data_IF_239543649750
#
_entry.id   IF_239543649750
#
_cell.length_a   1.000
_cell.length_b   1.000
_cell.length_c   1.000
_cell.angle_alpha   90.00
_cell.angle_beta   90.00
_cell.angle_gamma   90.00
#
_symmetry.space_group_name_H-M   'P 1'
#
loop_
_entity.id
_entity.type
_entity.pdbx_description
1 polymer ?
#
# COMPACT_ATOMS: atom_id res chain seq x y z
N UNK A 1 4.44 3.18 -12.70
CA UNK A 1 3.88 2.89 -10.92
C UNK A 1 4.56 1.68 -10.34
N UNK A 2 5.10 1.73 -9.22
CA UNK A 2 5.51 0.55 -8.68
C UNK A 2 4.56 -1.09 -8.58
N UNK A 3 3.63 -1.00 -8.65
CA UNK A 3 2.06 -1.88 -9.10
C UNK A 3 2.37 -2.17 -10.59
N UNK A 4 3.00 -1.29 -11.37
CA UNK A 4 2.91 -1.83 -12.48
C UNK A 4 4.51 -2.76 -13.14
N UNK A 5 5.46 -3.19 -12.08
CA UNK A 5 6.79 -3.44 -12.33
C UNK A 5 6.06 -5.26 -12.34
N UNK A 6 7.01 -5.59 -13.02
CA UNK A 6 7.33 -7.04 -12.71
C UNK A 6 7.34 -7.30 -11.31
N UNK A 7 7.12 -9.12 -10.54
CA UNK A 7 7.36 -9.22 -9.38
C UNK A 7 8.95 -9.64 -9.51
N UNK A 8 9.73 -9.65 -10.43
CA UNK A 8 11.10 -9.29 -10.45
C UNK A 8 11.82 -8.12 -9.99
N UNK A 9 11.15 -7.15 -10.93
CA UNK A 9 11.65 -5.88 -10.63
C UNK A 9 11.64 -5.01 -9.55
N UNK A 10 10.19 -5.64 -9.17
CA UNK A 10 9.73 -4.95 -7.25
C UNK A 10 10.29 -5.34 -6.59
N UNK A 11 10.98 -6.83 -6.62
CA UNK A 11 11.75 -7.19 -5.61
C UNK A 11 13.53 -6.65 -5.81
N UNK A 12 13.75 -6.67 -6.86
CA UNK A 12 15.20 -6.04 -7.07
C UNK A 12 15.25 -4.69 -6.89
N UNK A 13 14.08 -3.82 -6.95
CA UNK A 13 13.84 -2.32 -5.97
C UNK A 13 13.93 -2.34 -5.13
N UNK A 14 12.93 -3.37 -4.75
CA UNK A 14 12.77 -3.27 -2.35
C UNK A 14 14.55 -3.58 -2.42
N UNK A 15 15.25 -4.40 -3.19
CA UNK A 15 16.54 -5.43 -2.34
C UNK A 15 17.49 -4.07 -2.75
N UNK A 16 17.54 -2.74 -3.32
CA UNK A 16 18.40 -1.73 -3.36
C UNK A 16 18.47 -1.01 -1.97
N UNK A 17 19.39 -0.29 -2.28
CA UNK A 17 20.13 0.91 -1.20
C UNK A 17 18.91 1.65 -1.23
N UNK A 18 17.72 2.26 -2.15
CA UNK A 18 17.07 3.46 -1.88
C UNK A 18 15.83 2.67 -0.81
N UNK A 19 15.69 3.97 0.30
CA UNK A 19 14.65 3.79 1.28
C UNK A 19 12.90 3.36 0.63
N UNK A 20 13.15 3.86 -0.56
CA UNK A 20 11.61 3.34 -1.38
C UNK A 20 11.56 2.47 -2.52
N UNK A 21 10.79 1.70 -2.67
CA UNK A 21 9.55 1.27 -1.63
C UNK A 21 10.02 0.30 -0.63
N UNK A 22 9.68 0.99 0.86
CA UNK A 22 9.57 0.17 1.98
C UNK A 22 8.71 -0.95 2.35
N UNK A 23 8.36 -0.61 4.00
CA UNK A 23 8.28 -1.65 4.44
C UNK A 23 6.15 -1.75 4.27
N UNK A 24 6.05 -0.21 4.12
CA UNK A 24 4.24 0.03 3.96
C UNK A 24 3.72 -0.67 2.53
N UNK A 25 4.51 -0.34 1.96
CA UNK A 25 4.42 -0.67 0.26
C UNK A 25 4.41 -2.54 0.51
N UNK A 26 5.05 -2.82 0.99
CA UNK A 26 5.28 -4.27 1.29
C UNK A 26 3.81 -5.17 1.80
N UNK A 27 3.53 -4.33 2.93
CA UNK A 27 2.16 -4.24 3.94
C UNK A 27 0.96 -4.44 2.80
N UNK A 28 1.06 -3.21 1.77
CA UNK A 28 0.14 -3.11 1.16
C UNK A 28 0.16 -4.42 0.11
N UNK A 29 0.81 -4.85 -0.52
CA UNK A 29 1.46 -6.05 -1.46
C UNK A 29 0.88 -6.86 -0.90
N UNK A 30 1.37 -7.49 0.37
CA UNK A 30 0.61 -8.59 0.83
C UNK A 30 -0.72 -8.62 1.45
N UNK A 31 -1.40 -7.76 1.38
CA UNK A 31 -3.00 -7.55 1.47
C UNK A 31 -3.31 -7.57 0.00
N UNK A 32 -2.90 -7.28 -0.87
CA UNK A 32 -3.30 -7.48 -2.31
C UNK A 32 -3.06 -8.71 -2.46
N UNK A 33 -2.11 -9.36 -2.70
CA UNK A 33 -2.05 -11.10 -2.46
C UNK A 33 -3.05 -11.78 -1.52
N UNK A 34 -3.40 -11.67 -0.48
CA UNK A 34 -4.38 -12.08 0.95
C UNK A 34 -5.98 -12.19 -0.43
N UNK A 35 -6.10 -10.81 -0.57
CA UNK A 35 -7.21 -10.37 -1.51
C UNK A 35 -6.94 -11.18 -2.33
N UNK A 36 -6.03 -11.55 -2.91
CA UNK A 36 -6.35 -12.36 -4.74
C UNK A 36 -6.73 -13.36 -3.89
N UNK A 37 -6.32 -14.32 -2.82
CA UNK A 37 -6.49 -15.44 -2.81
C UNK A 37 -7.39 -15.87 -2.27
N UNK A 38 -8.03 -14.88 -1.83
CA UNK A 38 -9.25 -15.23 -0.62
C UNK A 38 -10.57 -14.79 -2.06
N UNK A 39 -10.12 -13.82 -3.41
CA UNK A 39 -10.90 -13.92 -4.54
C UNK A 39 -11.15 -15.15 -5.15
N UNK A 40 -9.90 -15.73 -5.40
CA UNK A 40 -9.94 -16.81 -6.44
C UNK A 40 -10.60 -18.73 -5.19
N UNK A 41 -10.63 -18.34 -4.18
CA UNK A 41 -11.26 -18.79 -3.15
C UNK A 41 -13.04 -19.10 -3.96
N UNK A 42 -13.24 -17.76 -3.27
CA UNK A 42 -14.65 -17.28 -3.51
C UNK A 42 -15.44 -17.93 -4.92
N UNK A 43 -14.52 -17.55 -6.13
CA UNK A 43 -14.53 -17.71 -7.66
C UNK A 43 -14.69 -19.39 -8.00
N UNK A 44 -13.82 -20.24 -7.20
CA UNK A 44 -13.79 -21.47 -7.17
C UNK A 44 -15.51 -22.34 -6.44
N UNK A 45 -15.86 -21.67 -5.67
CA UNK A 45 -17.07 -22.07 -4.59
C UNK A 45 -18.37 -21.18 -5.11
N UNK A 46 -18.01 -20.48 -5.75
CA UNK A 46 -19.99 -19.92 -6.67
C UNK A 46 -20.19 -20.63 -8.06
N UNK A 47 -21.34 -21.03 -7.40
CA UNK A 47 -21.91 -21.68 -8.97
C UNK A 47 -21.45 -23.62 -8.86
N UNK A 48 -20.86 -23.99 -8.01
CA UNK A 48 -20.26 -25.36 -7.63
C UNK A 48 -21.32 -26.12 -7.35
N UNK A 49 -21.11 -26.94 -7.86
CA UNK A 49 -22.24 -28.06 -6.91
C UNK A 49 -21.88 -28.67 -6.08
N UNK A 50 -22.74 -28.54 -5.21
CA UNK A 50 -22.43 -29.11 -3.43
C UNK A 50 -22.00 -28.33 -2.40
N UNK A 51 -22.24 -26.58 -2.91
CA UNK A 51 -21.57 -25.60 -1.94
C UNK A 51 -22.68 -24.40 -2.01
N UNK A 52 -24.41 -24.64 -2.52
CA UNK A 52 -24.90 -24.02 -2.64
C UNK A 52 -25.12 -23.26 -1.12
N UNK A 53 -24.99 -23.75 -0.04
CA UNK A 53 -25.14 -23.35 1.07
C UNK A 53 -24.65 -22.00 1.16
N UNK A 54 -22.97 -22.05 0.63
CA UNK A 54 -22.57 -21.06 0.53
C UNK A 54 -22.33 -19.84 -0.63
N UNK A 55 -23.03 -19.97 -1.26
CA UNK A 55 -23.37 -19.26 -2.56
C UNK A 55 -23.29 -17.85 -2.44
N UNK A 56 -23.90 -17.58 -1.18
CA UNK A 56 -24.57 -15.82 -1.18
C UNK A 56 -23.28 -15.11 -0.08
N UNK A 57 -22.38 -16.25 0.59
CA UNK A 57 -20.99 -15.47 1.00
C UNK A 57 -20.28 -15.50 0.66
N UNK A 58 -20.08 -16.45 -0.14
CA UNK A 58 -19.27 -16.54 -1.63
C UNK A 58 -18.87 -15.21 -2.52
N UNK A 59 -20.41 -15.21 -2.89
CA UNK A 59 -20.25 -13.25 -3.84
C UNK A 59 -20.39 -12.57 -2.93
N UNK A 60 -20.64 -12.34 -1.73
CA UNK A 60 -20.48 -11.40 -1.16
C UNK A 60 -18.68 -11.37 -0.88
N UNK A 61 -17.87 -12.15 -0.29
CA UNK A 61 -16.47 -12.64 -0.04
C UNK A 61 -15.77 -11.77 -1.32
N UNK A 62 -16.67 -12.41 -2.70
CA UNK A 62 -15.68 -11.77 -3.34
C UNK A 62 -15.74 -10.48 -3.89
N UNK A 63 -16.67 -9.65 -3.71
CA UNK A 63 -16.88 -8.24 -4.12
C UNK A 63 -16.43 -7.72 -3.26
N UNK A 64 -16.41 -7.72 -1.79
CA UNK A 64 -15.05 -7.44 -0.94
C UNK A 64 -13.62 -6.69 -0.93
N UNK A 65 -13.04 -8.58 -1.77
CA UNK A 65 -11.85 -9.19 -1.83
C UNK A 65 -11.50 -8.19 -3.03
N UNK A 66 -12.64 -8.14 -3.95
CA UNK A 66 -12.01 -7.32 -5.29
C UNK A 66 -11.73 -5.93 -4.98
N UNK A 67 -12.85 -5.18 -4.24
CA UNK A 67 -12.70 -3.56 -3.78
C UNK A 67 -11.34 -3.71 -3.09
N UNK A 68 -10.86 -4.75 -1.88
CA UNK A 68 -9.45 -4.51 -1.06
C UNK A 68 -8.51 -4.40 -1.70
N UNK A 69 -8.44 -5.50 -3.40
CA UNK A 69 -7.12 -5.47 -3.77
C UNK A 69 -6.97 -4.35 -4.73
N UNK A 70 -7.88 -3.76 -4.92
CA UNK A 70 -7.69 -2.51 -5.74
C UNK A 70 -7.46 -1.48 -4.89
N UNK A 71 -7.61 -1.17 -3.60
CA UNK A 71 -7.49 -0.48 -2.76
C UNK A 71 -5.60 -0.69 -2.23
N UNK A 72 -5.37 -1.93 -2.04
CA UNK A 72 -4.74 -2.60 -1.79
C UNK A 72 -3.12 -1.76 -2.81
N UNK A 73 -4.07 -1.79 -4.06
CA UNK A 73 -2.90 -1.83 -5.34
C UNK A 73 -2.34 -0.34 -5.29
N UNK A 74 -3.36 0.32 -5.08
CA UNK A 74 -3.08 1.83 -4.94
C UNK A 74 -2.44 2.26 -3.47
N UNK A 75 -2.36 1.91 -2.61
CA UNK A 75 -1.13 2.15 -1.67
C UNK A 75 -0.10 1.51 -1.16
N UNK A 76 -0.03 0.52 -2.05
CA UNK A 76 1.57 0.53 -2.62
C UNK A 76 2.28 1.76 -3.16
N UNK A 77 1.76 2.22 -4.40
CA UNK A 77 2.59 3.64 -4.32
C UNK A 77 2.06 4.58 -3.64
N UNK A 78 1.05 4.76 -3.34
CA UNK A 78 0.65 5.62 -2.14
C UNK A 78 1.88 5.83 -1.34
N UNK A 79 2.21 5.22 -0.32
CA UNK A 79 2.88 4.60 0.63
C UNK A 79 4.84 5.23 -0.29
N UNK A 80 5.45 4.73 -0.87
CA UNK A 80 6.03 5.05 -1.85
C UNK A 80 6.06 6.77 -2.06
N UNK A 81 5.16 7.36 -2.39
CA UNK A 81 4.97 8.95 -2.85
C UNK A 81 5.24 9.56 -1.66
N UNK A 82 4.60 9.34 -0.62
CA UNK A 82 4.48 10.13 0.88
C UNK A 82 5.69 10.07 1.30
N UNK A 83 6.33 8.77 1.17
CA UNK A 83 7.71 8.44 1.92
C UNK A 83 8.73 9.90 0.75
N UNK A 84 8.79 9.83 -0.26
CA UNK A 84 9.75 10.59 -1.26
C UNK A 84 9.25 12.22 -0.97
N UNK A 85 8.32 12.49 -0.47
CA UNK A 85 7.89 13.78 0.06
C UNK A 85 8.91 14.48 1.09
N UNK A 86 8.84 13.11 2.07
CA UNK A 86 9.93 13.43 3.31
C UNK A 86 10.72 13.90 3.09
N UNK A 87 11.70 12.97 1.98
CA UNK A 87 12.66 12.92 1.12
C UNK A 87 13.43 14.38 0.96
N UNK A 88 11.85 14.26 -0.27
CA UNK A 88 12.39 16.22 -0.72
C UNK A 88 12.63 17.35 0.15
N UNK A 89 11.53 17.37 1.59
CA UNK A 89 11.77 17.70 2.51
C UNK A 89 13.35 18.24 3.27
N UNK A 90 14.32 17.07 3.33
CA UNK A 90 15.88 16.90 3.60
C UNK A 90 16.41 17.66 3.35
N UNK A 91 15.98 17.87 1.55
CA UNK A 91 16.71 18.56 0.87
C UNK A 91 16.88 20.27 0.93
N UNK A 92 15.58 20.84 1.84
CA UNK A 92 15.59 21.84 1.55
C UNK A 92 16.50 22.70 2.37
N UNK A 93 17.23 24.07 1.80
CA UNK A 93 17.60 25.17 2.16
C UNK A 93 17.90 25.46 4.03
N UNK A 94 18.87 25.04 5.11
CA UNK A 94 19.27 24.90 6.03
C UNK A 94 20.00 26.18 6.37
N UNK A 95 20.40 27.48 5.84
CA UNK A 95 21.56 28.49 5.98
C UNK A 95 21.43 29.05 6.61
N UNK A 96 19.93 29.59 7.00
CA UNK A 96 19.25 31.06 7.94
C UNK A 96 18.63 30.32 9.09
N UNK A 97 18.50 30.57 10.60
CA UNK A 97 17.81 30.55 10.98
C UNK A 97 15.96 30.05 10.91
N UNK A 98 15.52 31.09 9.85
CA UNK A 98 14.34 30.85 9.65
C UNK A 98 14.58 29.86 8.18
N UNK A 99 15.16 29.42 7.33
CA UNK A 99 15.43 28.45 6.55
C UNK A 99 15.49 27.02 7.21
N UNK A 100 15.95 26.89 8.46
CA UNK A 100 15.48 25.95 9.54
C UNK A 100 14.71 25.33 10.01
N UNK A 101 13.97 26.77 10.83
CA UNK A 101 12.94 26.92 11.16
C UNK A 101 11.51 26.05 9.99
N UNK A 102 11.30 26.52 8.80
CA UNK A 102 10.73 26.12 7.79
C UNK A 102 10.75 24.37 7.50
N UNK A 103 12.20 24.22 7.14
CA UNK A 103 12.64 22.45 7.14
C UNK A 103 11.90 21.97 7.86
N UNK A 104 12.60 22.44 9.34
CA UNK A 104 11.36 21.61 10.30
C UNK A 104 10.52 21.22 10.39
N UNK A 105 9.65 22.19 9.73
CA UNK A 105 8.08 22.55 10.15
C UNK A 105 7.41 21.85 8.86
N UNK A 106 8.34 21.45 7.51
CA UNK A 106 8.09 21.17 6.61
C UNK A 106 8.38 19.31 6.71
N UNK A 107 9.35 18.79 7.57
CA UNK A 107 9.85 17.57 7.41
C UNK A 107 8.82 16.98 8.47
N UNK A 108 8.50 17.60 9.60
CA UNK A 108 7.08 17.36 10.38
C UNK A 108 5.87 16.82 10.35
N UNK A 109 5.20 17.76 8.88
CA UNK A 109 4.21 18.13 8.32
C UNK A 109 4.07 16.52 7.59
N UNK A 110 5.63 16.57 6.63
CA UNK A 110 5.53 15.48 5.55
C UNK A 110 5.77 14.33 6.70
N UNK A 111 6.31 14.05 7.62
CA UNK A 111 6.22 12.76 8.42
C UNK A 111 4.77 12.50 9.18
N UNK A 112 4.30 13.43 9.63
CA UNK A 112 2.81 13.09 9.84
C UNK A 112 1.58 12.49 8.67
N UNK A 113 1.85 13.30 7.57
CA UNK A 113 1.11 12.93 6.33
C UNK A 113 1.79 11.50 5.73
N UNK A 114 2.74 11.14 5.75
CA UNK A 114 3.44 9.52 5.68
C UNK A 114 2.94 8.84 6.57
N UNK A 115 2.83 9.07 7.71
CA UNK A 115 2.44 7.82 8.98
C UNK A 115 0.91 7.36 8.75
N UNK A 116 0.29 8.64 7.71
CA UNK A 116 -0.88 8.23 7.44
C UNK A 116 -1.27 6.65 6.68
N UNK A 117 -0.20 6.58 5.85
CA UNK A 117 -0.75 5.74 4.78
C UNK A 117 -0.45 4.41 5.44
N UNK A 118 0.20 3.86 5.92
CA UNK A 118 0.26 2.17 6.78
C UNK A 118 -1.02 2.39 8.03
N UNK A 119 -1.17 3.44 8.12
CA UNK A 119 -2.60 3.52 8.97
C UNK A 119 -3.68 3.02 7.94
N UNK A 120 -4.24 3.61 6.89
CA UNK A 120 -5.11 2.96 6.10
C UNK A 120 -4.57 1.98 5.45
N UNK A 121 -3.63 1.58 5.38
CA UNK A 121 -3.11 -0.06 4.80
C UNK A 121 -3.80 -1.40 6.13
N UNK A 122 -3.28 -0.64 7.38
CA UNK A 122 -3.42 -1.48 8.81
C UNK A 122 -5.07 -1.42 8.75
N UNK A 123 -6.11 -0.25 8.34
CA UNK A 123 -7.60 -0.31 8.36
C UNK A 123 -8.26 -1.25 7.41
N UNK A 124 -7.63 -1.05 6.07
CA UNK A 124 -8.14 -2.59 5.22
C UNK A 124 -7.76 -4.34 5.42
N UNK A 125 -6.81 -3.91 6.20
CA UNK A 125 -6.21 -5.43 6.86
C UNK A 125 -7.34 -6.35 8.32
N UNK A 126 -8.48 -5.08 8.56
CA UNK A 126 -9.68 -5.64 9.32
C UNK A 126 -10.80 -6.00 8.73
#
# INVERSE_FOLDING_TARGET
MLADLTVKDFLDKVACSDPVPGGGSIAALNGALASSLSTMVARLTVGKKGYEVSEEVMQHAQTITLRLLDEFMALIDKDSAAYNEVFACFKLPKTTDEEKAARSAAIQKATKQAALVPLEVRSEER
#
